data_IF_693473762600
#
_entry.id   IF_693473762600
#
_cell.length_a   1.000
_cell.length_b   1.000
_cell.length_c   1.000
_cell.angle_alpha   90.00
_cell.angle_beta   90.00
_cell.angle_gamma   90.00
#
_symmetry.space_group_name_H-M   'P 1'
#
loop_
_entity.id
_entity.type
_entity.pdbx_description
1 polymer ?
#
# COMPACT_ATOMS: atom_id res chain seq x y z
N UNK A 1 -60.02 -13.57 24.46
CA UNK A 1 -59.73 -12.07 24.26
C UNK A 1 -58.14 -12.32 23.69
N UNK A 2 -57.56 -12.75 25.06
CA UNK A 2 -55.94 -12.88 24.79
C UNK A 2 -55.17 -13.55 23.80
N UNK A 3 -56.32 -14.39 22.86
CA UNK A 3 -55.87 -15.22 21.55
C UNK A 3 -56.00 -14.31 20.29
N UNK A 4 -57.12 -13.55 20.55
CA UNK A 4 -57.09 -12.24 19.13
C UNK A 4 -56.32 -11.71 19.53
N UNK A 5 -55.68 -10.79 20.75
CA UNK A 5 -54.69 -10.16 20.15
C UNK A 5 -53.82 -10.85 20.07
N UNK A 6 -53.37 -11.37 19.97
CA UNK A 6 -52.06 -12.46 19.88
C UNK A 6 -51.92 -12.85 18.05
N UNK A 7 -53.11 -13.18 17.32
CA UNK A 7 -53.30 -12.77 16.31
C UNK A 7 -52.80 -11.66 15.32
N UNK A 8 -53.76 -10.79 16.09
CA UNK A 8 -54.15 -9.46 15.28
C UNK A 8 -52.37 -8.83 15.80
N UNK A 9 -51.59 -9.05 16.78
CA UNK A 9 -50.13 -8.64 16.46
C UNK A 9 -49.63 -9.50 15.95
N UNK A 10 -49.77 -10.97 15.49
CA UNK A 10 -48.89 -11.86 14.61
C UNK A 10 -49.55 -11.70 13.47
N UNK A 11 -50.47 -10.73 12.47
CA UNK A 11 -51.20 -10.44 11.91
C UNK A 11 -50.71 -8.87 11.42
N UNK A 12 -50.40 -8.39 11.93
CA UNK A 12 -49.78 -6.81 12.17
C UNK A 12 -48.26 -6.86 12.13
N UNK A 13 -47.33 -7.81 12.45
CA UNK A 13 -45.89 -8.79 11.95
C UNK A 13 -45.80 -9.12 10.67
N UNK A 14 -47.08 -9.80 10.47
CA UNK A 14 -47.00 -10.25 9.10
C UNK A 14 -47.28 -9.07 7.60
N UNK A 15 -47.62 -8.16 8.02
CA UNK A 15 -48.09 -6.86 6.90
C UNK A 15 -47.21 -6.13 7.00
N UNK A 16 -46.55 -5.77 7.95
CA UNK A 16 -45.28 -5.31 8.32
C UNK A 16 -44.07 -5.83 7.74
N UNK A 17 -44.08 -7.27 7.38
CA UNK A 17 -42.67 -7.79 6.61
C UNK A 17 -43.18 -8.12 5.08
N UNK A 18 -44.33 -7.76 4.97
CA UNK A 18 -44.74 -7.45 3.43
C UNK A 18 -44.46 -6.28 2.97
N UNK A 19 -44.76 -4.93 3.47
CA UNK A 19 -44.71 -3.95 2.99
C UNK A 19 -42.85 -3.35 3.20
N UNK A 20 -42.32 -3.82 3.95
CA UNK A 20 -41.23 -3.14 4.54
C UNK A 20 -39.46 -3.62 3.61
N UNK A 21 -39.96 -4.90 2.67
CA UNK A 21 -39.11 -5.61 2.09
C UNK A 21 -38.27 -5.10 0.89
N UNK A 22 -39.10 -4.23 0.68
CA UNK A 22 -37.70 -3.11 -0.78
C UNK A 22 -36.45 -2.60 -0.76
N UNK A 23 -35.64 -3.25 -1.27
CA UNK A 23 -34.26 -2.78 -1.61
C UNK A 23 -33.68 -1.96 -2.54
N UNK A 24 -34.90 -1.30 -3.03
CA UNK A 24 -34.68 -0.68 -4.23
C UNK A 24 -35.67 0.57 -4.44
N UNK A 25 -36.61 0.81 -3.45
CA UNK A 25 -37.22 2.21 -3.58
C UNK A 25 -36.90 2.76 -3.03
N UNK A 26 -35.80 3.91 -2.48
CA UNK A 26 -35.01 4.69 -2.22
C UNK A 26 -33.82 5.10 -3.47
N UNK A 27 -33.93 4.44 -4.79
CA UNK A 27 -32.36 4.35 -5.62
C UNK A 27 -33.14 5.51 -6.74
N UNK A 28 -32.73 6.51 -6.60
CA UNK A 28 -33.20 7.77 -7.87
C UNK A 28 -32.92 7.32 -8.87
N UNK A 29 -33.71 7.76 -9.88
CA UNK A 29 -34.42 7.43 -11.42
C UNK A 29 -32.89 7.48 -12.25
N UNK A 30 -32.59 6.52 -12.66
CA UNK A 30 -31.29 6.37 -13.75
C UNK A 30 -29.90 5.51 -13.17
N UNK A 31 -29.99 5.56 -11.78
CA UNK A 31 -29.51 4.78 -10.86
C UNK A 31 -29.21 3.13 -10.58
N UNK A 32 -28.44 2.69 -10.40
CA UNK A 32 -28.73 1.11 -10.15
C UNK A 32 -27.89 0.51 -8.74
N UNK A 33 -28.54 0.01 -8.17
CA UNK A 33 -27.89 -0.98 -6.96
C UNK A 33 -26.95 -1.91 -6.82
N UNK A 34 -25.78 -1.50 -7.04
CA UNK A 34 -24.89 -2.34 -7.14
C UNK A 34 -25.15 -3.49 -5.78
N UNK A 35 -25.24 -4.74 -6.24
CA UNK A 35 -25.23 -5.86 -5.73
C UNK A 35 -23.96 -6.68 -5.25
N UNK A 36 -22.84 -6.69 -5.44
CA UNK A 36 -21.93 -7.51 -5.87
C UNK A 36 -21.14 -7.55 -6.97
N UNK A 37 -19.89 -8.10 -6.70
CA UNK A 37 -19.23 -9.01 -8.12
C UNK A 37 -19.78 -10.11 -8.08
N UNK A 38 -19.74 -10.71 -9.74
CA UNK A 38 -19.03 -12.25 -9.76
C UNK A 38 -17.54 -12.49 -9.73
N UNK A 39 -17.35 -13.66 -9.64
CA UNK A 39 -15.68 -14.23 -9.69
C UNK A 39 -15.13 -13.14 -11.11
N UNK A 40 -13.96 -13.36 -10.68
CA UNK A 40 -13.31 -12.19 -12.13
C UNK A 40 -12.81 -13.24 -13.14
N UNK A 41 -12.92 -12.91 -14.30
CA UNK A 41 -12.40 -14.12 -15.14
C UNK A 41 -11.36 -13.61 -15.54
N UNK A 42 -10.52 -14.30 -15.71
CA UNK A 42 -8.95 -14.62 -16.66
C UNK A 42 -8.88 -15.31 -17.43
N UNK A 43 -8.52 -14.53 -19.17
CA UNK A 43 -9.09 -15.43 -20.04
C UNK A 43 -7.43 -15.84 -20.12
N UNK A 44 -6.37 -15.41 -19.79
CA UNK A 44 -5.15 -16.53 -20.24
C UNK A 44 -4.02 -16.32 -19.40
N UNK A 45 -4.67 -17.23 -18.27
CA UNK A 45 -4.04 -17.51 -16.54
C UNK A 45 -3.16 -18.04 -16.99
N UNK A 46 -1.54 -17.54 -16.62
CA UNK A 46 -0.34 -18.25 -16.28
C UNK A 46 -0.09 -18.54 -14.86
N UNK A 47 0.33 -19.60 -14.21
CA UNK A 47 0.44 -20.04 -13.31
C UNK A 47 1.53 -19.98 -12.28
N UNK A 48 2.13 -19.24 -13.21
CA UNK A 48 3.64 -18.99 -12.30
C UNK A 48 3.35 -18.11 -11.15
N UNK A 49 4.27 -18.56 -10.19
CA UNK A 49 3.92 -17.70 -9.17
C UNK A 49 3.68 -15.73 -8.87
N UNK A 50 4.79 -15.54 -9.91
CA UNK A 50 4.44 -13.78 -10.15
C UNK A 50 3.29 -13.50 -10.76
N UNK A 51 2.48 -14.45 -11.46
CA UNK A 51 1.07 -14.15 -11.85
C UNK A 51 0.31 -14.08 -10.73
N UNK A 52 0.45 -15.32 -10.28
CA UNK A 52 -0.55 -15.45 -8.97
C UNK A 52 -0.97 -14.22 -8.07
N UNK A 53 0.76 -14.11 -7.72
CA UNK A 53 0.31 -12.49 -6.74
C UNK A 53 -0.29 -11.45 -7.50
N UNK A 54 -0.02 -11.12 -9.08
CA UNK A 54 -0.83 -9.89 -9.55
C UNK A 54 -2.01 -9.95 -9.57
N UNK A 55 -2.72 -11.30 -9.73
CA UNK A 55 -4.36 -11.66 -9.70
C UNK A 55 -4.64 -11.41 -8.44
N UNK A 56 -3.75 -11.69 -7.04
CA UNK A 56 -4.19 -11.48 -5.35
C UNK A 56 -4.28 -10.34 -5.56
N UNK A 57 -3.67 -9.00 -5.94
CA UNK A 57 -3.72 -7.82 -6.10
C UNK A 57 -4.66 -7.13 -6.81
N UNK A 58 -5.03 -7.69 -7.85
CA UNK A 58 -6.03 -7.39 -8.83
C UNK A 58 -7.27 -7.74 -8.50
N UNK A 59 -7.53 -9.04 -7.53
CA UNK A 59 -8.70 -8.91 -6.63
C UNK A 59 -8.70 -7.85 -5.73
N UNK A 60 -7.83 -7.32 -5.14
CA UNK A 60 -8.15 -6.46 -4.13
C UNK A 60 -8.35 -4.95 -4.73
N UNK A 61 -7.69 -4.55 -5.93
CA UNK A 61 -7.97 -3.85 -6.29
C UNK A 61 -9.72 -3.31 -7.27
N UNK A 62 -9.82 -4.74 -7.51
CA UNK A 62 -11.38 -4.44 -8.45
C UNK A 62 -12.38 -4.68 -7.61
N UNK A 63 -11.94 -4.99 -6.00
CA UNK A 63 -13.21 -5.11 -5.30
C UNK A 63 -13.79 -3.81 -4.56
N UNK A 64 -14.92 -3.92 -5.22
CA UNK A 64 -15.91 -3.20 -3.94
C UNK A 64 -17.07 -3.93 -3.82
N UNK A 65 -17.28 -3.76 -1.91
CA UNK A 65 -17.88 -3.75 -0.92
C UNK A 65 -19.70 -3.74 -1.96
N UNK A 66 -20.71 -4.68 -1.75
CA UNK A 66 -21.66 -4.16 -1.72
C UNK A 66 -22.76 -4.11 -0.34
N UNK A 67 -23.49 -3.72 -0.60
CA UNK A 67 -24.51 -3.47 0.91
C UNK A 67 -24.75 -5.29 1.94
N UNK A 68 -24.28 -5.28 2.80
CA UNK A 68 -24.58 -6.54 3.59
C UNK A 68 -23.44 -7.66 2.98
N UNK A 69 -22.27 -7.55 2.51
CA UNK A 69 -20.78 -7.89 2.24
C UNK A 69 -20.73 -8.59 3.30
N UNK A 70 -20.49 -9.77 3.73
CA UNK A 70 -19.66 -10.72 5.03
C UNK A 70 -18.42 -10.49 4.36
N UNK A 71 -17.48 -10.47 5.77
CA UNK A 71 -16.46 -10.30 5.84
C UNK A 71 -15.68 -9.22 4.85
N UNK A 72 -16.19 -8.46 4.69
CA UNK A 72 -15.80 -7.45 3.65
C UNK A 72 -15.53 -8.12 2.58
N UNK A 73 -16.33 -9.33 1.97
CA UNK A 73 -15.94 -9.60 0.53
C UNK A 73 -16.71 -9.04 -0.38
N UNK A 74 -16.49 -8.69 -1.55
CA UNK A 74 -17.18 -8.17 -2.79
C UNK A 74 -18.10 -9.30 -3.15
N UNK A 75 -18.21 -10.51 -2.93
CA UNK A 75 -18.95 -11.76 -3.73
C UNK A 75 -19.82 -12.30 -2.82
N UNK A 76 -19.45 -12.43 -1.13
CA UNK A 76 -20.40 -13.17 -0.54
C UNK A 76 -21.09 -11.88 0.13
N UNK A 77 -22.44 -12.29 0.41
CA UNK A 77 -23.74 -10.93 1.20
C UNK A 77 -24.22 -11.87 1.95
N UNK A 78 -24.62 -10.96 3.21
CA UNK A 78 -25.81 -11.96 3.73
C UNK A 78 -27.06 -11.98 3.21
N UNK A 79 -28.25 -12.84 3.36
CA UNK A 79 -29.03 -12.95 2.46
C UNK A 79 -30.22 -11.57 3.04
N UNK A 80 -30.13 -11.21 4.33
CA UNK A 80 -30.82 -10.20 5.11
C UNK A 80 -30.05 -8.73 5.18
N UNK A 81 -30.52 -7.86 4.19
CA UNK A 81 -29.64 -6.38 4.16
C UNK A 81 -30.31 -5.88 5.31
N UNK A 82 -31.04 -5.86 6.30
CA UNK A 82 -31.57 -5.06 7.42
C UNK A 82 -31.11 -3.57 7.44
N UNK A 83 -29.97 -3.18 7.16
CA UNK A 83 -29.93 -1.70 6.90
C UNK A 83 -30.09 -1.17 5.98
N UNK A 84 -30.02 -1.45 4.83
CA UNK A 84 -30.71 -1.41 3.74
C UNK A 84 -32.46 -1.34 3.10
N UNK A 85 -32.64 -2.56 3.97
CA UNK A 85 -34.40 -2.16 4.49
C UNK A 85 -34.84 -1.15 5.11
N UNK A 86 -34.28 -1.08 6.01
CA UNK A 86 -34.15 0.06 6.99
C UNK A 86 -34.08 1.74 6.51
N UNK A 87 -33.14 2.03 5.48
CA UNK A 87 -32.89 2.98 4.57
C UNK A 87 -33.90 3.26 3.69
N UNK A 88 -34.45 1.97 3.07
CA UNK A 88 -35.87 2.40 1.63
C UNK A 88 -36.82 2.64 2.56
N UNK A 89 -36.90 1.85 3.65
CA UNK A 89 -38.22 2.82 4.27
C UNK A 89 -38.40 4.01 4.96
N UNK A 90 -36.99 4.31 5.45
CA UNK A 90 -37.28 5.26 6.27
C UNK A 90 -36.17 7.12 5.85
N UNK A 91 -35.48 6.65 4.72
CA UNK A 91 -34.55 7.91 4.27
C UNK A 91 -35.37 9.15 3.67
N UNK A 92 -36.74 8.90 3.28
CA UNK A 92 -37.13 9.83 2.82
C UNK A 92 -38.44 10.03 3.59
N UNK A 93 -38.54 9.83 4.97
CA UNK A 93 -39.10 10.43 6.28
C UNK A 93 -39.38 11.27 6.19
N UNK A 94 -39.80 12.35 7.00
CA UNK A 94 -39.36 13.63 7.61
C UNK A 94 -39.86 13.64 9.06
N UNK A 95 -39.88 12.88 9.70
CA UNK A 95 -40.24 12.83 11.11
C UNK A 95 -38.71 12.33 12.09
N UNK A 96 -38.84 13.13 13.40
CA UNK A 96 -37.42 12.98 14.27
C UNK A 96 -37.46 11.14 14.30
N UNK A 97 -38.55 10.34 14.33
CA UNK A 97 -38.21 8.59 13.88
C UNK A 97 -37.45 8.27 13.59
N UNK A 98 -37.95 9.05 11.94
CA UNK A 98 -37.78 8.67 10.34
C UNK A 98 -35.60 8.93 10.22
N UNK A 99 -35.34 10.10 10.62
CA UNK A 99 -33.93 10.08 11.03
C UNK A 99 -33.32 9.26 11.98
N UNK A 100 -33.65 9.07 12.89
CA UNK A 100 -33.17 8.42 14.15
C UNK A 100 -32.85 6.96 13.90
N UNK A 101 -34.25 6.29 13.51
CA UNK A 101 -33.56 5.02 12.80
C UNK A 101 -33.32 4.51 11.15
N UNK A 102 -32.65 5.70 10.49
CA UNK A 102 -32.21 6.16 9.48
C UNK A 102 -30.36 5.93 9.78
N UNK A 103 -30.19 6.97 10.84
CA UNK A 103 -29.13 6.88 11.71
C UNK A 103 -28.64 6.12 12.48
N UNK A 104 -29.24 5.23 13.05
CA UNK A 104 -29.05 4.57 13.98
C UNK A 104 -28.54 2.76 13.22
N UNK A 105 -29.56 2.97 12.40
CA UNK A 105 -29.13 1.54 11.60
C UNK A 105 -29.73 1.34 10.30
N UNK A 106 -29.87 2.73 9.42
CA UNK A 106 -29.76 2.55 7.88
C UNK A 106 -28.25 2.45 7.14
N UNK A 107 -28.20 1.30 6.27
CA UNK A 107 -27.35 1.77 5.83
C UNK A 107 -27.84 2.61 4.10
N UNK A 108 -26.83 3.48 3.79
CA UNK A 108 -26.94 3.79 2.33
C UNK A 108 -27.00 2.82 1.15
N UNK A 109 -27.48 2.82 0.25
CA UNK A 109 -27.67 2.00 -1.26
C UNK A 109 -25.78 2.00 -1.81
N UNK A 110 -25.23 0.95 -1.88
CA UNK A 110 -23.99 1.32 -2.89
C UNK A 110 -24.99 1.49 -4.28
N UNK A 111 -24.51 2.38 -4.47
CA UNK A 111 -24.90 2.66 -6.08
C UNK A 111 -23.84 1.89 -7.12
N UNK A 112 -24.25 1.97 -8.41
CA UNK A 112 -23.25 1.51 -9.67
C UNK A 112 -22.26 2.87 -9.68
N UNK A 113 -22.37 3.79 -9.87
CA UNK A 113 -21.89 5.12 -9.75
C UNK A 113 -20.43 5.01 -8.74
N UNK A 114 -21.29 5.08 -7.13
CA UNK A 114 -20.19 4.95 -6.53
C UNK A 114 -18.86 3.62 -6.06
N UNK A 115 -19.51 2.29 -7.32
CA UNK A 115 -18.88 1.52 -7.51
C UNK A 115 -17.83 1.91 -8.52
N UNK A 116 -18.04 2.67 -8.94
CA UNK A 116 -16.86 3.59 -9.88
C UNK A 116 -16.11 2.48 -10.76
N UNK A 117 -16.93 1.39 -11.63
CA UNK A 117 -15.76 0.04 -12.32
C UNK A 117 -14.83 0.67 -13.31
N UNK A 118 -15.09 1.86 -14.04
CA UNK A 118 -14.08 2.54 -14.93
C UNK A 118 -12.68 2.92 -13.92
N UNK A 119 -13.08 3.21 -13.13
CA UNK A 119 -11.70 3.78 -12.13
C UNK A 119 -10.94 2.50 -11.89
N UNK A 120 -11.72 1.48 -11.42
CA UNK A 120 -11.19 0.08 -11.16
C UNK A 120 -10.37 -0.23 -12.14
N UNK A 121 -11.13 -0.45 -13.16
CA UNK A 121 -10.40 -0.92 -14.77
C UNK A 121 -8.92 -0.63 -14.86
N UNK A 122 -8.94 0.99 -14.68
CA UNK A 122 -8.13 1.95 -14.69
C UNK A 122 -6.66 1.55 -13.67
N UNK A 123 -7.00 1.69 -12.95
CA UNK A 123 -6.19 1.47 -11.61
C UNK A 123 -5.53 0.03 -12.00
N UNK A 124 -6.25 -1.28 -12.02
CA UNK A 124 -5.77 -2.68 -12.60
C UNK A 124 -5.32 -3.05 -13.27
N UNK A 125 -5.45 -1.92 -14.90
CA UNK A 125 -4.69 -2.28 -16.30
C UNK A 125 -2.94 -1.31 -15.73
N UNK A 126 -2.70 -0.07 -14.69
CA UNK A 126 -2.04 0.41 -14.61
C UNK A 126 -1.33 -0.34 -13.35
N UNK A 127 -1.83 -1.44 -12.73
CA UNK A 127 -1.02 -2.55 -12.07
C UNK A 127 -0.43 -3.29 -12.34
N UNK A 128 -1.21 -4.09 -13.97
CA UNK A 128 -0.87 -4.94 -14.93
C UNK A 128 0.75 -4.67 -15.43
N UNK A 129 0.79 -2.91 -15.83
CA UNK A 129 1.87 -2.29 -16.59
C UNK A 129 3.21 -2.38 -15.84
N UNK A 130 2.66 -2.16 -13.87
CA UNK A 130 3.76 -2.16 -13.32
C UNK A 130 4.09 -3.59 -13.02
N UNK A 131 3.44 -4.69 -12.90
CA UNK A 131 4.23 -5.79 -12.78
C UNK A 131 4.46 -6.52 -14.21
N UNK A 132 4.77 -5.87 -15.10
CA UNK A 132 4.96 -6.34 -16.56
C UNK A 132 4.35 -6.84 -17.37
N UNK A 133 3.41 -6.64 -17.09
CA UNK A 133 2.20 -7.14 -17.66
C UNK A 133 1.67 -5.59 -18.83
N UNK A 134 2.63 -4.96 -19.40
CA UNK A 134 2.61 -4.03 -20.51
C UNK A 134 1.30 -4.00 -21.29
N UNK A 135 0.77 -5.42 -22.01
CA UNK A 135 -0.34 -5.71 -22.98
C UNK A 135 -1.68 -5.61 -22.43
N UNK A 136 -1.51 -6.22 -20.73
CA UNK A 136 -2.41 -6.50 -20.06
C UNK A 136 -4.18 -5.47 -20.37
N UNK A 137 -4.97 -6.09 -20.04
CA UNK A 137 -6.50 -4.91 -20.38
C UNK A 137 -7.32 -5.94 -19.45
N UNK A 138 -8.01 -4.67 -18.94
CA UNK A 138 -9.35 -5.53 -17.81
C UNK A 138 -10.46 -4.44 -18.42
N UNK A 139 -11.43 -5.18 -18.43
CA UNK A 139 -12.88 -4.78 -18.91
C UNK A 139 -13.64 -5.21 -17.90
N UNK A 140 -15.48 -4.68 -18.02
CA UNK A 140 -16.21 -5.43 -17.40
C UNK A 140 -17.31 -5.12 -17.78
N UNK A 141 -18.23 -5.94 -17.31
CA UNK A 141 -19.73 -5.99 -17.86
C UNK A 141 -20.54 -5.98 -16.57
N UNK A 142 -21.72 -5.44 -16.76
CA UNK A 142 -22.98 -5.24 -15.81
C UNK A 142 -23.73 -6.48 -15.52
N UNK A 143 -24.18 -7.53 -15.05
CA UNK A 143 -24.88 -8.22 -15.53
C UNK A 143 -26.17 -7.83 -14.41
N UNK A 144 -27.15 -7.69 -15.26
CA UNK A 144 -28.65 -8.22 -14.92
C UNK A 144 -29.32 -8.57 -13.85
N UNK A 145 -30.27 -8.30 -12.92
CA UNK A 145 -30.60 -9.38 -11.85
C UNK A 145 -32.09 -9.43 -12.06
N UNK A 146 -32.72 -10.56 -11.86
CA UNK A 146 -34.36 -10.12 -11.82
C UNK A 146 -35.24 -9.01 -11.57
N UNK A 147 -34.40 -8.02 -10.69
CA UNK A 147 -35.00 -6.65 -10.57
C UNK A 147 -34.24 -5.69 -11.24
N UNK A 148 -34.54 -4.81 -12.51
CA UNK A 148 -33.71 -4.36 -13.49
C UNK A 148 -33.04 -3.16 -12.25
N UNK A 149 -33.33 -3.24 -11.42
CA UNK A 149 -32.64 -1.59 -10.43
C UNK A 149 -31.73 -2.85 -9.58
N UNK A 150 -31.11 -3.73 -9.97
CA UNK A 150 -29.87 -4.56 -9.17
C UNK A 150 -29.35 -4.78 -10.54
N UNK A 151 -27.98 -4.66 -10.46
CA UNK A 151 -26.86 -4.91 -10.91
C UNK A 151 -25.65 -6.02 -10.77
N UNK A 152 -24.99 -6.74 -10.63
CA UNK A 152 -23.57 -7.12 -10.65
C UNK A 152 -22.57 -6.62 -11.37
N UNK A 153 -21.31 -6.30 -10.96
CA UNK A 153 -20.24 -6.37 -11.57
C UNK A 153 -19.24 -7.79 -12.41
N UNK A 154 -18.85 -8.21 -13.08
CA UNK A 154 -18.37 -9.32 -13.48
C UNK A 154 -17.18 -8.39 -14.58
N UNK A 155 -15.55 -8.42 -14.01
CA UNK A 155 -14.51 -8.23 -14.61
C UNK A 155 -13.92 -9.45 -15.27
N UNK A 156 -13.28 -8.95 -16.62
CA UNK A 156 -12.73 -9.90 -17.37
C UNK A 156 -10.96 -9.27 -17.49
N UNK A 157 -10.43 -10.01 -16.91
CA UNK A 157 -8.27 -9.53 -16.96
C UNK A 157 -8.13 -10.51 -17.85
N UNK A 158 -7.49 -10.05 -18.93
CA UNK A 158 -6.44 -10.60 -20.15
C UNK A 158 -4.79 -9.90 -19.49
N UNK A 159 -4.32 -10.78 -18.89
CA UNK A 159 -2.86 -10.02 -18.63
C UNK A 159 -2.19 -10.05 -19.88
N UNK A 160 -2.10 -10.82 -20.71
CA UNK A 160 -1.42 -10.67 -21.90
C UNK A 160 0.31 -11.70 -21.70
N UNK A 161 1.11 -11.29 -22.69
CA UNK A 161 2.53 -11.88 -22.10
C UNK A 161 3.24 -11.13 -21.14
N UNK A 162 3.83 -11.67 -19.92
CA UNK A 162 4.80 -11.20 -19.33
C UNK A 162 6.27 -10.60 -19.80
N UNK A 163 6.61 -9.54 -19.73
CA UNK A 163 7.93 -9.01 -19.77
C UNK A 163 8.91 -9.14 -19.22
N UNK A 164 10.28 -9.47 -19.20
CA UNK A 164 11.43 -9.86 -18.16
C UNK A 164 12.23 -8.64 -18.43
N UNK A 165 13.20 -8.84 -17.69
CA UNK A 165 14.53 -8.08 -17.89
C UNK A 165 15.76 -8.21 -18.99
N UNK A 166 15.63 -7.89 -19.43
CA UNK A 166 17.06 -8.54 -20.66
C UNK A 166 18.14 -7.91 -19.53
N UNK A 167 18.34 -7.06 -19.46
CA UNK A 167 19.98 -6.30 -18.66
C UNK A 167 19.64 -5.30 -17.64
N UNK A 168 20.44 -5.59 -16.27
CA UNK A 168 20.28 -4.47 -15.09
C UNK A 168 21.89 -4.06 -15.27
N UNK A 169 21.68 -2.79 -15.46
CA UNK A 169 22.94 -1.94 -15.12
C UNK A 169 22.54 -1.14 -14.53
N UNK A 170 24.11 -0.20 -14.03
CA UNK A 170 24.70 0.72 -13.51
C UNK A 170 24.99 1.83 -13.56
N UNK A 171 24.73 2.93 -13.52
CA UNK A 171 25.23 3.99 -14.89
C UNK A 171 25.58 5.07 -13.79
N UNK A 172 26.75 5.76 -14.43
CA UNK A 172 27.28 7.20 -13.98
C UNK A 172 27.54 7.23 -12.14
N UNK A 173 28.02 6.04 -11.89
CA UNK A 173 28.47 5.56 -10.23
C UNK A 173 30.05 5.99 -10.46
N UNK A 174 30.33 6.24 -9.14
CA UNK A 174 32.04 6.67 -8.77
C UNK A 174 32.33 5.03 -8.69
N UNK A 175 33.83 5.00 -9.02
CA UNK A 175 34.73 3.68 -8.77
C UNK A 175 34.37 3.11 -7.98
N UNK A 176 34.09 4.24 -6.65
CA UNK A 176 33.99 3.33 -5.50
C UNK A 176 32.78 2.79 -5.20
N UNK A 177 31.81 3.29 -5.86
CA UNK A 177 30.14 3.00 -5.74
C UNK A 177 30.35 1.58 -6.52
N UNK A 178 30.60 1.71 -8.03
CA UNK A 178 30.66 0.70 -8.92
C UNK A 178 31.42 -0.45 -8.23
N UNK A 179 32.28 -0.50 -7.57
CA UNK A 179 33.33 -1.94 -6.65
C UNK A 179 32.45 -2.36 -5.45
N UNK A 180 31.49 -1.27 -5.06
CA UNK A 180 30.16 -1.56 -3.80
C UNK A 180 29.33 -2.01 -4.27
N UNK A 181 28.58 -2.02 -5.09
CA UNK A 181 27.92 -2.87 -6.18
C UNK A 181 28.01 -4.08 -6.70
N UNK A 182 29.47 -4.28 -7.41
CA UNK A 182 29.94 -5.25 -7.80
C UNK A 182 30.31 -6.52 -6.91
N UNK A 183 30.73 -5.62 -5.72
CA UNK A 183 30.98 -6.92 -4.54
C UNK A 183 29.38 -7.29 -3.76
N UNK A 184 28.60 -6.68 -4.39
CA UNK A 184 27.49 -7.49 -3.85
C UNK A 184 26.33 -7.50 -4.37
N UNK A 185 26.83 -8.15 -5.93
CA UNK A 185 25.76 -8.14 -6.41
C UNK A 185 24.94 -9.34 -6.78
N UNK A 186 25.48 -10.38 -5.97
CA UNK A 186 24.47 -11.52 -5.07
C UNK A 186 23.40 -11.70 -4.62
N UNK A 187 23.52 -10.05 -3.71
CA UNK A 187 22.18 -9.44 -3.27
C UNK A 187 21.44 -9.00 -3.71
N UNK A 188 21.96 -8.38 -5.02
CA UNK A 188 20.45 -7.76 -6.03
C UNK A 188 19.00 -8.08 -5.91
N UNK A 189 18.11 -7.67 -5.67
CA UNK A 189 16.55 -8.20 -5.52
C UNK A 189 15.79 -8.43 -7.03
N UNK A 190 16.52 -8.08 -8.21
CA UNK A 190 16.52 -8.86 -9.50
C UNK A 190 17.56 -8.44 -10.77
N UNK A 191 17.43 -9.47 -11.49
CA UNK A 191 18.21 -9.67 -12.30
C UNK A 191 18.06 -10.17 -14.02
N UNK A 192 18.88 -10.30 -14.45
CA UNK A 192 18.28 -10.32 -16.21
C UNK A 192 17.51 -11.79 -16.01
N UNK A 193 16.76 -11.78 -16.72
CA UNK A 193 15.64 -13.02 -17.15
C UNK A 193 14.69 -12.83 -16.06
N UNK A 194 14.54 -12.48 -14.91
CA UNK A 194 13.45 -11.89 -13.94
C UNK A 194 12.40 -11.25 -14.02
N UNK A 195 11.06 -11.38 -14.25
CA UNK A 195 10.28 -10.72 -14.38
C UNK A 195 10.51 -8.97 -14.41
N UNK A 196 10.22 -8.38 -14.50
CA UNK A 196 9.52 -6.91 -15.23
C UNK A 196 8.76 -6.67 -13.87
N UNK A 197 9.59 -5.96 -12.54
CA UNK A 197 8.63 -5.31 -11.72
C UNK A 197 8.90 -4.38 -10.99
N UNK A 198 8.44 -3.01 -11.14
CA UNK A 198 8.71 -1.87 -10.44
C UNK A 198 8.70 -1.75 -9.43
N UNK A 199 7.98 -2.76 -8.34
CA UNK A 199 8.23 -2.88 -7.23
C UNK A 199 9.58 -3.55 -6.55
N UNK A 200 9.87 -4.54 -7.16
CA UNK A 200 11.26 -4.94 -7.23
C UNK A 200 12.16 -4.39 -7.63
N UNK A 201 12.36 -3.27 -8.48
CA UNK A 201 13.61 -2.50 -9.29
C UNK A 201 13.24 -1.11 -7.89
N UNK A 202 12.35 -0.89 -7.70
CA UNK A 202 12.23 0.13 -6.13
C UNK A 202 12.75 -0.60 -5.10
N UNK A 203 12.77 -1.88 -4.87
CA UNK A 203 13.63 -2.47 -3.31
C UNK A 203 15.14 -2.10 -4.01
N UNK A 204 15.05 -2.84 -5.71
CA UNK A 204 16.61 -2.74 -5.54
C UNK A 204 17.49 -1.67 -5.68
N UNK A 205 16.55 -0.07 -6.00
CA UNK A 205 16.77 1.21 -5.67
C UNK A 205 17.25 1.43 -3.64
N UNK A 206 16.31 0.82 -3.19
CA UNK A 206 16.48 0.77 -1.75
C UNK A 206 17.82 0.40 -1.00
N UNK A 207 17.80 -0.98 -1.66
CA UNK A 207 18.66 -1.78 -1.60
C UNK A 207 20.49 -1.06 -1.41
N UNK A 208 20.51 -0.73 -2.63
CA UNK A 208 21.51 0.35 -3.16
C UNK A 208 21.86 1.46 -2.33
N UNK A 209 20.93 1.95 -2.15
CA UNK A 209 20.79 3.21 -1.00
C UNK A 209 21.35 2.88 0.21
N UNK A 210 20.70 1.74 0.72
CA UNK A 210 21.60 1.55 1.71
C UNK A 210 22.83 0.83 2.17
N UNK A 211 23.09 0.54 0.86
CA UNK A 211 24.71 -0.44 0.98
C UNK A 211 25.49 1.11 0.77
N UNK A 212 25.23 2.24 -0.11
CA UNK A 212 26.02 3.32 0.09
C UNK A 212 26.02 3.97 1.32
N UNK A 213 25.15 4.53 1.83
CA UNK A 213 24.80 4.64 3.34
C UNK A 213 25.47 4.04 4.61
N UNK A 214 25.77 2.57 4.27
CA UNK A 214 26.39 1.80 5.20
C UNK A 214 28.00 2.09 5.05
N UNK A 215 28.20 2.22 3.62
CA UNK A 215 29.67 2.40 3.59
C UNK A 215 30.25 3.84 3.43
N UNK A 216 29.96 4.81 4.05
CA UNK A 216 30.28 5.98 4.21
C UNK A 216 29.61 7.21 3.41
N UNK A 217 28.63 6.59 2.14
CA UNK A 217 28.06 7.66 1.82
C UNK A 217 26.72 8.57 2.48
N UNK A 218 27.19 9.27 3.26
CA UNK A 218 26.14 9.99 4.45
C UNK A 218 25.14 10.95 3.42
N UNK A 219 25.10 11.39 2.74
CA UNK A 219 24.68 12.26 2.32
C UNK A 219 23.72 11.67 0.71
N UNK A 220 24.16 10.41 0.57
CA UNK A 220 23.67 9.54 -0.75
C UNK A 220 21.72 9.38 0.15
N UNK A 221 21.14 9.68 -1.05
CA UNK A 221 19.61 9.43 -0.96
C UNK A 221 19.37 8.73 -2.05
N UNK A 222 18.04 7.56 -1.77
CA UNK A 222 17.12 6.91 -2.70
C UNK A 222 16.80 8.14 -4.05
N UNK A 223 16.10 9.52 -3.84
CA UNK A 223 16.15 9.87 -5.23
C UNK A 223 16.91 10.59 -6.09
N UNK A 224 18.33 10.11 -5.67
CA UNK A 224 19.84 10.50 -6.34
C UNK A 224 20.23 9.94 -7.59
N UNK A 225 19.71 8.68 -8.00
CA UNK A 225 19.55 7.83 -9.08
C UNK A 225 17.46 7.54 -9.34
N UNK A 226 17.44 7.17 -10.57
CA UNK A 226 16.60 6.57 -11.01
C UNK A 226 16.63 5.89 -12.35
N UNK A 227 15.63 4.85 -12.70
CA UNK A 227 15.34 4.20 -13.61
C UNK A 227 15.09 4.76 -15.12
N UNK A 228 16.52 3.93 -16.06
CA UNK A 228 16.52 4.00 -17.40
C UNK A 228 15.80 2.86 -17.53
N UNK A 229 14.89 2.81 -18.84
CA UNK A 229 14.28 1.52 -19.30
C UNK A 229 13.65 1.69 -20.46
N UNK A 230 14.44 0.90 -21.12
CA UNK A 230 14.24 0.58 -22.60
C UNK A 230 13.10 -0.85 -23.06
N UNK A 231 12.55 -0.18 -23.39
CA UNK A 231 11.44 -1.29 -23.96
C UNK A 231 11.18 -1.24 -25.08
N UNK A 232 12.04 -0.85 -26.39
CA UNK A 232 11.70 -0.94 -27.78
C UNK A 232 12.40 -1.83 -28.52
N UNK A 233 13.59 -1.87 -28.65
CA UNK A 233 14.74 -2.57 -28.76
C UNK A 233 14.69 -3.89 -28.52
N UNK A 234 13.78 -4.66 -28.19
CA UNK A 234 13.50 -6.13 -27.72
C UNK A 234 12.29 -5.85 -27.56
N UNK A 235 11.09 -6.54 -28.51
CA UNK A 235 10.03 -7.02 -27.91
C UNK A 235 9.62 -7.91 -26.74
N UNK A 236 8.96 -7.81 -25.66
CA UNK A 236 8.66 -8.73 -24.40
C UNK A 236 10.03 -8.40 -23.93
N UNK A 237 11.34 -8.04 -24.07
CA UNK A 237 12.08 -7.68 -22.60
C UNK A 237 12.43 -6.41 -22.40
N UNK A 238 12.99 -5.67 -21.88
CA UNK A 238 13.24 -4.54 -21.15
C UNK A 238 14.49 -4.24 -20.36
N UNK A 239 15.49 -3.38 -20.91
CA UNK A 239 16.95 -3.16 -20.80
C UNK A 239 16.30 -1.81 -19.45
N UNK A 240 17.04 -2.32 -18.32
CA UNK A 240 17.27 -1.28 -17.12
C UNK A 240 18.37 -0.73 -16.86
N UNK A 241 18.48 0.37 -16.52
CA UNK A 241 19.91 0.74 -16.09
C UNK A 241 19.61 2.21 -14.91
N UNK A 242 19.96 1.52 -13.99
CA UNK A 242 19.82 2.27 -12.26
C UNK A 242 20.73 3.74 -12.89
N UNK A 243 20.16 4.72 -12.77
CA UNK A 243 20.92 6.02 -13.52
C UNK A 243 21.73 6.79 -12.56
N UNK A 244 22.59 7.12 -12.17
CA UNK A 244 23.00 8.15 -11.34
C UNK A 244 22.30 9.95 -11.95
N UNK A 245 21.91 10.70 -11.04
CA UNK A 245 21.37 11.68 -11.68
C UNK A 245 22.76 12.82 -12.20
N UNK A 246 22.75 13.61 -13.11
CA UNK A 246 23.80 14.35 -13.38
C UNK A 246 24.07 15.56 -12.67
N UNK A 247 22.77 15.89 -11.95
CA UNK A 247 23.35 17.30 -11.12
C UNK A 247 23.39 17.08 -9.52
N UNK A 248 24.09 15.84 -9.26
CA UNK A 248 24.77 15.81 -7.78
C UNK A 248 25.43 16.63 -7.15
N UNK A 249 24.96 17.30 -5.92
CA UNK A 249 26.15 17.35 -4.91
C UNK A 249 27.37 16.62 -4.97
N UNK A 250 28.74 17.31 -4.84
CA UNK A 250 29.72 16.50 -4.88
C UNK A 250 30.14 16.00 -3.65
N UNK A 251 29.90 16.27 -2.35
CA UNK A 251 29.94 15.63 -1.32
C UNK A 251 28.75 14.75 -1.06
N UNK A 252 27.72 14.71 -1.67
CA UNK A 252 27.29 12.74 -1.93
C UNK A 252 28.01 12.11 -2.34
N UNK A 253 28.91 11.91 -3.30
CA UNK A 253 29.87 11.28 -4.04
C UNK A 253 31.21 11.00 -3.31
N UNK A 254 31.22 11.15 -2.01
CA UNK A 254 32.60 11.05 -1.41
C UNK A 254 32.04 10.10 0.07
N UNK A 255 32.71 9.51 0.74
CA UNK A 255 32.49 9.14 1.99
C UNK A 255 33.12 10.10 3.16
N UNK A 256 32.33 9.78 4.12
CA UNK A 256 32.26 10.38 5.46
C UNK A 256 32.56 9.30 6.51
N UNK A 257 34.00 9.95 7.28
CA UNK A 257 33.90 9.10 8.72
C UNK A 257 33.44 9.78 10.02
N UNK A 258 33.49 9.28 10.87
CA UNK A 258 32.63 9.49 12.08
C UNK A 258 33.93 10.27 12.73
N UNK A 259 33.76 11.72 13.18
CA UNK A 259 34.80 12.19 13.70
C UNK A 259 34.60 12.76 15.25
N UNK A 260 33.80 12.88 15.52
CA UNK A 260 33.01 12.66 16.90
C UNK A 260 31.79 12.37 17.36
N UNK A 261 31.72 12.09 18.71
CA UNK A 261 30.23 11.62 19.05
C UNK A 261 29.96 12.30 20.23
N UNK A 262 29.26 12.79 20.35
CA UNK A 262 28.53 14.08 21.52
C UNK A 262 27.11 13.71 22.01
N UNK A 263 27.35 12.99 23.04
CA UNK A 263 26.21 12.60 23.58
C UNK A 263 25.19 13.84 25.09
N UNK A 264 23.99 14.17 24.68
CA UNK A 264 23.67 14.98 25.33
C UNK A 264 22.34 14.35 26.07
N UNK A 265 23.09 14.83 27.32
CA UNK A 265 22.07 13.95 28.49
C UNK A 265 21.31 14.95 29.76
N UNK A 266 20.12 14.87 29.12
CA UNK A 266 18.86 15.73 29.47
C UNK A 266 18.02 14.97 30.29
N UNK A 267 17.30 15.65 31.86
CA UNK A 267 16.33 15.51 32.55
C UNK A 267 14.75 15.57 31.76
N UNK A 268 15.06 16.82 31.16
CA UNK A 268 14.01 18.12 30.10
C UNK A 268 14.51 18.27 29.65
N UNK A 269 13.43 18.62 27.69
CA UNK A 269 13.55 19.13 26.89
C UNK A 269 14.61 20.67 26.88
N UNK A 270 14.31 21.44 28.14
CA UNK A 270 15.06 23.03 27.85
C UNK A 270 15.64 22.83 29.74
N UNK A 271 16.03 21.44 29.70
CA UNK A 271 17.37 21.32 30.82
C UNK A 271 18.56 22.15 29.84
N UNK A 272 19.55 23.35 30.74
CA UNK A 272 20.65 23.38 30.45
C UNK A 272 21.81 22.59 30.03
N UNK A 273 22.67 22.23 29.33
CA UNK A 273 24.12 21.64 29.87
C UNK A 273 25.15 22.33 30.22
N UNK A 274 25.68 22.28 31.48
CA UNK A 274 26.51 22.97 31.85
C UNK A 274 28.33 22.16 31.91
N UNK A 275 27.77 21.14 31.75
CA UNK A 275 29.36 20.18 32.16
C UNK A 275 29.60 19.13 31.16
N UNK A 276 30.98 19.31 30.84
CA UNK A 276 31.38 18.08 29.76
C UNK A 276 32.56 16.94 30.17
N UNK A 277 32.30 16.47 30.01
CA UNK A 277 33.08 15.12 30.57
C UNK A 277 33.67 14.30 28.99
N UNK A 278 34.83 14.25 28.71
CA UNK A 278 35.94 14.48 27.89
C UNK A 278 36.57 12.61 28.08
N UNK A 279 36.11 11.88 26.39
CA UNK A 279 36.84 10.48 26.90
C UNK A 279 37.41 10.15 25.32
N UNK A 280 37.76 9.26 25.17
CA UNK A 280 38.54 8.51 23.85
C UNK A 280 37.26 8.86 22.71
N UNK A 281 36.54 8.07 23.07
CA UNK A 281 35.42 7.26 21.78
C UNK A 281 34.40 8.13 21.56
N UNK A 282 34.14 9.66 23.01
CA UNK A 282 32.58 9.95 23.07
C UNK A 282 32.80 11.77 23.75
N UNK A 283 32.37 12.16 23.76
CA UNK A 283 32.01 13.80 24.72
C UNK A 283 30.83 13.23 25.22
N UNK A 284 30.45 13.51 26.61
CA UNK A 284 28.89 13.21 27.26
C UNK A 284 29.30 14.43 27.82
N UNK A 285 27.98 15.18 27.53
CA UNK A 285 27.53 16.64 28.01
C UNK A 285 26.07 16.34 29.04
N UNK A 286 26.27 17.22 30.34
CA UNK A 286 25.30 16.79 31.35
C UNK A 286 25.07 18.32 32.09
N UNK A 287 24.24 18.18 32.91
CA UNK A 287 23.99 19.53 34.21
C UNK A 287 24.46 18.42 35.64
N UNK A 288 25.21 19.11 36.63
CA UNK A 288 25.96 18.82 37.26
C UNK A 288 27.25 18.43 37.71
N UNK A 289 27.05 18.06 38.79
CA UNK A 289 28.90 17.66 38.76
C UNK A 289 29.11 16.32 38.73
N UNK A 290 28.11 15.14 38.09
CA UNK A 290 28.51 14.02 38.21
C UNK A 290 27.42 13.56 36.51
N UNK A 291 28.10 12.61 36.12
CA UNK A 291 27.06 12.41 34.63
C UNK A 291 26.18 11.25 35.39
N UNK A 292 24.62 11.62 34.72
CA UNK A 292 23.43 10.18 35.30
C UNK A 292 23.39 9.23 34.81
N UNK A 293 24.85 8.62 34.06
CA UNK A 293 24.81 7.86 33.22
C UNK A 293 26.24 7.44 33.34
N UNK A 294 26.54 6.21 33.49
CA UNK A 294 28.38 5.62 33.29
C UNK A 294 28.58 5.27 31.91
N UNK A 295 29.79 6.04 31.75
CA UNK A 295 30.38 5.95 30.42
C UNK A 295 30.35 4.68 29.44
N UNK A 296 30.43 3.76 30.28
CA UNK A 296 30.49 2.19 29.46
C UNK A 296 28.93 2.13 29.25
N UNK A 297 27.75 1.94 29.90
CA UNK A 297 26.28 1.97 29.18
C UNK A 297 26.60 3.02 28.07
N UNK A 298 27.26 4.17 27.83
CA UNK A 298 26.77 4.78 26.79
C UNK A 298 27.98 4.36 25.78
N UNK A 299 29.10 3.98 25.68
CA UNK A 299 29.90 3.25 24.93
C UNK A 299 29.54 1.51 24.15
N UNK A 300 27.77 1.03 25.01
CA UNK A 300 28.28 -0.47 24.90
C UNK A 300 26.67 0.32 23.80
N UNK A 301 26.07 0.89 24.46
CA UNK A 301 24.88 1.17 23.53
C UNK A 301 24.98 2.07 22.19
N UNK A 302 26.11 3.02 22.42
CA UNK A 302 26.43 3.63 20.93
C UNK A 302 27.53 2.70 19.65
N UNK A 303 26.73 2.37 18.62
CA UNK A 303 27.65 1.07 17.84
C UNK A 303 28.59 2.06 17.11
N UNK A 304 28.29 3.18 16.73
CA UNK A 304 29.32 4.08 16.14
C UNK A 304 30.76 4.56 16.84
N UNK A 305 32.03 4.53 16.05
CA UNK A 305 33.08 4.37 16.90
C UNK A 305 33.97 5.50 15.80
N UNK A 306 34.55 6.54 16.70
CA UNK A 306 35.28 7.42 16.05
C UNK A 306 35.99 6.76 15.03
N UNK A 307 36.32 7.53 13.84
CA UNK A 307 37.40 6.87 12.85
C UNK A 307 36.78 6.03 11.84
N UNK A 308 35.89 5.72 12.41
CA UNK A 308 34.66 4.56 11.32
C UNK A 308 34.46 5.29 9.83
N UNK A 309 34.20 4.69 9.03
CA UNK A 309 33.38 4.95 8.11
C UNK A 309 31.89 4.99 9.06
N UNK A 310 31.26 6.17 8.08
CA UNK A 310 29.51 6.20 8.41
C UNK A 310 28.70 4.88 8.03
N UNK A 311 27.88 4.62 8.74
CA UNK A 311 27.23 3.38 8.39
C UNK A 311 25.49 3.87 8.84
N UNK A 312 24.52 3.84 8.18
CA UNK A 312 23.44 4.43 8.42
C UNK A 312 22.46 2.82 9.69
N UNK A 313 22.90 1.87 9.28
CA UNK A 313 22.43 0.61 10.39
C UNK A 313 22.88 0.81 11.94
N UNK A 314 24.48 0.96 11.69
CA UNK A 314 24.82 1.68 13.28
C UNK A 314 24.36 2.82 13.93
N UNK A 315 24.11 3.99 13.09
CA UNK A 315 23.06 4.99 13.33
C UNK A 315 21.82 4.43 14.07
N UNK A 316 20.86 3.83 13.62
CA UNK A 316 19.80 3.12 13.79
C UNK A 316 19.68 2.27 14.78
N UNK A 317 20.80 1.35 14.90
CA UNK A 317 21.13 0.64 16.19
C UNK A 317 21.14 1.63 17.15
N UNK A 318 21.77 2.50 17.22
CA UNK A 318 22.31 3.22 18.01
C UNK A 318 21.61 4.32 18.96
N UNK A 319 19.76 4.25 17.93
CA UNK A 319 18.79 5.32 18.43
C UNK A 319 17.85 4.40 18.97
N UNK A 320 17.85 3.21 18.77
CA UNK A 320 16.94 2.07 19.36
C UNK A 320 16.97 1.77 20.89
#
# INVERSE_FOLDING_TARGET
MKQIYLFLWAALGVVLLSTGCSSTSAIPDGEQLYTGMKPTEYVDADKSEHATSVREELEVVLATKPNGSLFGSPTLQSPLKIGLWIWNAFSQGTTSFDKWMVKAFGTQPVLMSYANPDLHTTVGRNLLKKRGYFNGDISYSLVPQKNPKKMKLQYAVKMGQLWTIDTLGYVGFTPGQDSLISAHADEAMTRSGAPFDISTLESERQRITQLFRDNGYFYYEKGMASYLADSVSRPGTVAVNLQLLDSIDGRTLRTWTIRNINVNLRRSLFENIDTTSHGRSLRVHYNGTHSPLRRRVLSNQIKLKRGDLYSASLQEETQQ
#
